data_IF_484573806907
#
_entry.id   IF_484573806907
#
_cell.length_a   1.000
_cell.length_b   1.000
_cell.length_c   1.000
_cell.angle_alpha   90.00
_cell.angle_beta   90.00
_cell.angle_gamma   90.00
#
_symmetry.space_group_name_H-M   'P 1'
#
loop_
_entity.id
_entity.type
_entity.pdbx_description
1 polymer ?
#
# COMPACT_ATOMS: atom_id res chain seq x y z
N UNK A 1 -1.54 5.23 32.07
CA UNK A 1 -2.31 5.88 31.14
C UNK A 1 -2.25 7.25 31.49
N UNK A 2 -2.00 7.81 30.03
CA UNK A 2 -2.51 9.39 29.92
C UNK A 2 -3.02 9.03 28.58
N UNK A 3 -4.69 9.18 28.53
CA UNK A 3 -5.91 9.15 27.96
C UNK A 3 -5.61 10.25 26.37
N UNK A 4 -5.17 9.58 25.43
CA UNK A 4 -6.26 10.70 23.91
C UNK A 4 -7.34 10.30 24.13
N UNK A 5 -8.07 10.83 25.44
CA UNK A 5 -9.35 10.48 24.89
C UNK A 5 -9.91 11.58 23.46
N UNK A 6 -10.72 11.23 22.66
CA UNK A 6 -11.13 11.91 21.23
C UNK A 6 -10.16 12.87 21.00
N UNK A 7 -9.24 12.39 19.81
CA UNK A 7 -8.39 13.30 19.02
C UNK A 7 -9.47 13.59 17.81
N UNK A 8 -9.65 14.43 17.63
CA UNK A 8 -10.16 14.52 16.28
C UNK A 8 -9.17 14.76 15.23
N UNK A 9 -9.03 14.04 14.26
CA UNK A 9 -8.12 14.76 12.99
C UNK A 9 -8.65 15.40 11.66
N UNK A 10 -8.87 16.74 11.45
CA UNK A 10 -8.87 17.43 10.75
C UNK A 10 -8.09 16.44 9.16
N UNK A 11 -8.81 16.11 8.05
CA UNK A 11 -8.59 15.53 7.23
C UNK A 11 -9.42 16.20 5.80
N UNK A 12 -9.61 17.47 5.87
CA UNK A 12 -9.84 18.48 4.86
C UNK A 12 -11.85 18.53 4.99
N UNK A 13 -12.19 17.81 3.87
CA UNK A 13 -13.86 17.79 4.06
C UNK A 13 -14.33 17.22 5.29
N UNK A 14 -13.39 15.88 5.66
CA UNK A 14 -13.79 14.49 6.63
C UNK A 14 -13.36 15.41 8.03
N UNK A 15 -13.57 15.03 9.06
CA UNK A 15 -13.47 15.01 10.68
C UNK A 15 -13.14 13.66 10.80
N UNK A 16 -11.70 12.97 11.51
CA UNK A 16 -12.24 11.53 12.09
C UNK A 16 -11.51 12.02 13.27
N UNK A 17 -12.40 11.45 14.40
CA UNK A 17 -12.24 10.85 15.47
C UNK A 17 -12.07 9.58 15.38
N UNK A 18 -10.67 9.12 16.42
CA UNK A 18 -9.99 8.11 16.48
C UNK A 18 -10.52 8.01 18.58
N UNK A 19 -11.21 7.36 18.23
CA UNK A 19 -11.05 7.03 19.98
C UNK A 19 -10.23 5.70 20.70
N UNK A 20 -9.54 6.08 21.01
CA UNK A 20 -7.94 5.50 21.67
C UNK A 20 -8.86 4.25 22.84
N UNK A 21 -8.65 3.59 22.97
CA UNK A 21 -8.76 2.45 24.06
C UNK A 21 -7.54 1.94 24.46
N UNK A 22 -6.85 2.32 25.65
CA UNK A 22 -5.96 1.22 26.29
C UNK A 22 -6.63 -0.14 26.71
N UNK A 23 -6.15 -1.02 25.76
CA UNK A 23 -6.28 -2.47 25.85
C UNK A 23 -5.25 -2.88 26.66
N UNK A 24 -4.45 -2.31 27.91
CA UNK A 24 -3.77 -2.76 29.05
C UNK A 24 -2.88 -4.40 28.29
N UNK A 25 -2.82 -4.37 27.48
CA UNK A 25 -1.94 -5.31 26.86
C UNK A 25 -0.09 -5.16 26.57
N UNK A 26 0.40 -4.18 27.56
CA UNK A 26 1.35 -3.46 27.42
C UNK A 26 1.92 -3.03 26.26
N UNK A 27 1.17 -2.91 25.01
CA UNK A 27 1.54 -1.95 24.15
C UNK A 27 0.99 0.03 24.41
N UNK A 28 1.75 0.55 24.08
CA UNK A 28 1.87 1.79 23.45
C UNK A 28 1.68 2.74 22.38
N UNK A 29 0.70 3.74 21.93
CA UNK A 29 1.46 4.79 21.09
C UNK A 29 1.15 6.00 21.51
N UNK A 30 2.19 7.19 21.32
CA UNK A 30 2.20 8.49 21.71
C UNK A 30 2.45 9.52 20.24
N UNK A 31 1.17 9.74 19.84
CA UNK A 31 1.24 10.38 18.81
C UNK A 31 2.33 11.61 18.75
N UNK A 32 2.89 11.54 17.91
CA UNK A 32 3.95 12.73 17.23
C UNK A 32 4.17 14.04 16.62
N UNK A 33 3.44 13.33 14.94
CA UNK A 33 3.46 14.16 14.28
C UNK A 33 1.77 13.94 12.94
N UNK A 34 1.45 14.68 12.31
CA UNK A 34 0.76 14.40 11.17
C UNK A 34 1.66 15.76 9.67
N UNK A 35 1.74 15.16 8.90
CA UNK A 35 1.98 15.94 7.86
C UNK A 35 0.93 15.05 6.28
N UNK A 36 0.51 16.19 5.61
CA UNK A 36 0.00 15.86 4.40
C UNK A 36 0.41 15.21 2.87
N UNK A 37 -0.24 14.52 2.55
CA UNK A 37 0.30 13.61 1.39
C UNK A 37 -0.16 13.94 0.01
N UNK A 38 0.61 15.12 -0.38
CA UNK A 38 -0.16 16.23 -1.48
C UNK A 38 -0.16 15.29 -2.73
N UNK A 39 0.26 14.07 -2.86
CA UNK A 39 0.12 13.05 -4.28
C UNK A 39 -0.44 11.76 -3.71
N UNK A 40 -1.31 11.59 -2.80
CA UNK A 40 -1.96 10.37 -2.58
C UNK A 40 -3.18 10.90 -2.83
N UNK A 41 -3.85 10.01 -4.30
CA UNK A 41 -5.40 9.96 -4.69
C UNK A 41 -5.66 11.57 -5.00
N UNK A 42 -7.35 11.88 -5.30
CA UNK A 42 -8.02 12.93 -5.54
C UNK A 42 -8.05 13.97 -4.46
N UNK A 43 -8.05 13.32 -3.27
CA UNK A 43 -8.16 14.66 -2.17
C UNK A 43 -7.18 14.08 -1.10
N UNK A 44 -5.69 13.90 -1.41
CA UNK A 44 -3.96 13.88 -1.09
C UNK A 44 -4.52 12.60 -0.24
N UNK A 45 -3.59 12.81 1.12
CA UNK A 45 -3.68 12.05 2.30
C UNK A 45 -2.96 12.04 2.90
N UNK A 46 -2.93 11.86 4.44
CA UNK A 46 -2.45 12.19 5.58
C UNK A 46 -1.55 11.23 5.99
N UNK A 47 -0.40 11.49 6.52
CA UNK A 47 0.50 10.33 7.59
C UNK A 47 0.45 11.09 8.89
N UNK A 48 -0.06 9.95 9.74
CA UNK A 48 0.15 10.42 11.50
C UNK A 48 1.33 9.46 11.51
N UNK A 49 2.12 10.04 12.08
CA UNK A 49 3.54 9.60 13.25
C UNK A 49 3.27 9.61 14.55
N UNK A 50 3.46 7.88 15.08
CA UNK A 50 3.47 7.62 16.76
C UNK A 50 4.78 7.29 17.07
N UNK A 51 5.25 7.65 18.20
CA UNK A 51 5.85 6.93 18.88
C UNK A 51 5.38 5.72 19.73
N UNK A 52 5.85 4.31 19.50
CA UNK A 52 5.61 2.97 19.68
C UNK A 52 6.63 2.37 20.70
N UNK A 53 6.01 1.28 21.68
CA UNK A 53 6.97 0.70 22.35
C UNK A 53 6.15 -0.32 23.01
N UNK A 54 7.20 -1.52 23.71
CA UNK A 54 6.17 -2.62 24.84
C UNK A 54 6.75 -2.44 25.49
N UNK A 55 6.32 -2.28 27.34
CA UNK A 55 6.13 -2.67 28.54
C UNK A 55 5.86 -0.75 29.04
N UNK A 56 7.36 -0.83 29.35
CA UNK A 56 6.84 0.55 30.53
C UNK A 56 7.44 1.59 29.32
N UNK A 57 6.74 3.34 29.42
CA UNK A 57 6.69 4.03 28.42
C UNK A 57 7.98 4.54 28.49
N UNK A 58 9.03 4.50 27.55
CA UNK A 58 10.39 5.18 27.65
C UNK A 58 10.30 6.59 28.42
N UNK A 59 11.59 6.68 29.35
CA UNK A 59 12.08 8.31 29.45
C UNK A 59 12.50 9.12 28.40
N UNK A 60 13.23 8.98 27.43
CA UNK A 60 13.00 9.19 26.34
C UNK A 60 12.43 8.48 25.21
N UNK A 61 11.61 9.57 24.73
CA UNK A 61 10.66 9.25 23.89
C UNK A 61 10.85 8.76 22.28
N UNK A 62 12.07 9.82 22.16
CA UNK A 62 13.17 10.20 21.12
C UNK A 62 13.56 8.31 20.37
N UNK A 63 13.86 7.53 21.37
CA UNK A 63 14.45 6.47 21.44
C UNK A 63 13.26 5.13 20.73
N UNK A 64 12.35 5.70 21.05
CA UNK A 64 10.97 4.63 20.82
C UNK A 64 10.73 4.49 18.84
N UNK A 65 10.42 3.62 19.02
CA UNK A 65 10.00 2.92 17.72
C UNK A 65 9.07 4.47 16.75
N UNK A 66 8.94 4.42 15.78
CA UNK A 66 8.31 5.38 14.84
C UNK A 66 7.51 4.60 13.84
N UNK A 67 6.19 4.77 14.36
CA UNK A 67 5.25 3.77 13.30
C UNK A 67 4.14 4.74 12.79
N UNK A 68 4.26 4.74 11.70
CA UNK A 68 3.71 5.73 10.28
C UNK A 68 2.45 5.00 9.92
N UNK A 69 1.14 5.74 10.08
CA UNK A 69 -0.12 5.56 9.22
C UNK A 69 -0.61 6.52 8.20
N UNK A 70 -0.62 6.05 7.24
CA UNK A 70 -0.88 6.59 5.86
C UNK A 70 -2.57 6.14 5.48
N UNK A 71 -2.91 7.75 5.10
CA UNK A 71 -4.51 7.11 5.10
C UNK A 71 -5.01 8.01 4.05
N UNK A 72 -4.78 7.68 3.02
CA UNK A 72 -5.64 7.48 1.67
C UNK A 72 -7.17 7.85 1.61
N UNK A 73 -7.73 9.19 0.83
CA UNK A 73 -9.22 9.45 0.69
C UNK A 73 -9.86 9.18 -0.63
N UNK A 74 -10.75 8.61 -1.22
CA UNK A 74 -11.79 8.53 -2.21
C UNK A 74 -11.38 8.02 -3.07
N UNK A 75 -9.80 7.10 -2.96
CA UNK A 75 -9.48 6.35 -4.29
C UNK A 75 -10.96 4.80 -4.04
N UNK A 76 -10.94 4.34 -5.06
CA UNK A 76 -11.99 3.56 -5.12
C UNK A 76 -11.18 1.81 -5.16
N UNK A 77 -11.77 0.85 -4.42
CA UNK A 77 -11.30 0.19 -4.12
C UNK A 77 -11.94 -1.53 -4.61
N UNK A 78 -11.78 -1.70 -5.39
CA UNK A 78 -12.30 -2.94 -6.21
C UNK A 78 -11.43 -4.48 -6.60
N UNK A 79 -12.37 -5.58 -6.16
CA UNK A 79 -13.57 -5.67 -5.24
C UNK A 79 -13.61 -4.70 -4.05
N UNK A 80 -14.68 -4.98 -3.47
CA UNK A 80 -14.49 -4.17 -1.74
C UNK A 80 -13.43 -4.58 -0.91
N UNK A 81 -13.58 -4.14 0.24
CA UNK A 81 -12.62 -4.08 1.17
C UNK A 81 -12.82 -5.97 1.63
N UNK A 82 -11.82 -6.95 2.03
CA UNK A 82 -11.94 -8.26 2.45
C UNK A 82 -12.00 -7.95 4.02
N UNK A 83 -11.93 -9.11 4.48
CA UNK A 83 -12.31 -9.57 5.94
C UNK A 83 -11.12 -10.16 6.08
N UNK A 84 -9.77 -10.47 6.82
CA UNK A 84 -8.45 -11.48 6.87
C UNK A 84 -8.51 -10.99 8.00
N UNK A 85 -7.86 -12.18 8.32
CA UNK A 85 -7.29 -12.89 10.11
C UNK A 85 -5.86 -12.95 10.03
N UNK A 86 -5.02 -12.23 10.62
CA UNK A 86 -4.05 -12.80 11.12
C UNK A 86 -3.73 -12.92 12.25
N UNK A 87 -2.77 -14.12 12.29
CA UNK A 87 -2.20 -14.81 13.54
C UNK A 87 -1.47 -13.73 14.65
N UNK A 88 -1.97 -13.60 16.35
CA UNK A 88 -1.53 -12.86 16.82
C UNK A 88 0.42 -13.06 17.29
N UNK A 89 0.62 -12.13 17.19
CA UNK A 89 2.15 -12.47 17.38
C UNK A 89 2.89 -12.64 18.54
N UNK A 90 1.41 -12.12 20.04
CA UNK A 90 1.54 -12.52 21.15
C UNK A 90 0.68 -13.98 21.41
N UNK A 91 1.22 -14.83 22.07
CA UNK A 91 0.87 -15.76 22.23
C UNK A 91 -0.39 -15.69 23.73
N UNK A 92 -1.91 -16.45 23.05
CA UNK A 92 -2.64 -16.46 23.70
C UNK A 92 -3.59 -15.37 23.50
N UNK A 93 -3.29 -14.20 22.42
CA UNK A 93 -4.81 -13.82 22.13
C UNK A 93 -4.95 -14.04 20.98
N UNK A 94 -6.16 -13.80 20.81
CA UNK A 94 -7.37 -13.97 19.68
C UNK A 94 -6.50 -13.18 18.16
N UNK A 95 -6.86 -14.10 17.30
CA UNK A 95 -6.59 -13.50 15.81
C UNK A 95 -7.02 -11.99 15.56
N UNK A 96 -6.14 -11.24 14.89
CA UNK A 96 -6.73 -9.99 14.96
C UNK A 96 -6.95 -10.02 13.75
N UNK A 97 -8.49 -9.36 13.07
CA UNK A 97 -8.98 -9.30 12.19
C UNK A 97 -9.18 -7.71 11.61
N UNK A 98 -9.08 -7.79 10.07
CA UNK A 98 -8.77 -6.67 9.22
C UNK A 98 -9.49 -6.64 8.41
N UNK A 99 -10.25 -5.20 7.74
CA UNK A 99 -10.29 -5.22 6.39
C UNK A 99 -9.03 -4.90 5.47
N UNK A 100 -8.43 -5.75 4.18
CA UNK A 100 -7.73 -5.48 3.67
C UNK A 100 -8.65 -5.50 2.35
N UNK A 101 -6.93 -4.45 1.09
CA UNK A 101 -7.51 -4.79 -0.01
C UNK A 101 -7.46 -6.10 -0.52
N UNK A 102 -7.97 -6.16 -1.59
CA UNK A 102 -8.29 -7.62 -2.37
C UNK A 102 -7.16 -7.83 -2.99
N UNK A 103 -6.25 -8.59 -3.27
CA UNK A 103 -4.98 -9.12 -4.48
C UNK A 103 -5.18 -8.06 -5.58
N UNK A 104 -6.44 -8.12 -6.23
CA UNK A 104 -6.82 -7.19 -7.64
C UNK A 104 -6.27 -5.62 -7.07
N UNK A 105 -6.61 -4.95 -6.54
CA UNK A 105 -6.55 -3.92 -5.52
C UNK A 105 -5.59 -3.47 -5.65
N UNK A 106 -4.62 -4.58 -4.99
CA UNK A 106 -3.71 -4.40 -4.48
C UNK A 106 -2.45 -4.31 -6.06
N UNK A 107 -2.89 -5.25 -6.85
CA UNK A 107 -2.03 -5.41 -8.40
C UNK A 107 -2.90 -3.99 -9.20
N UNK A 108 -3.77 -3.59 -8.88
CA UNK A 108 -4.18 -2.34 -9.73
C UNK A 108 -3.75 -1.31 -9.08
N UNK A 109 -3.44 -0.96 -8.12
CA UNK A 109 -3.00 0.16 -7.22
C UNK A 109 -1.74 0.31 -8.24
N UNK A 110 -0.56 -0.96 -7.82
CA UNK A 110 0.78 -0.43 -8.56
C UNK A 110 0.73 -1.04 -9.89
N UNK A 111 0.06 -1.61 -10.80
CA UNK A 111 -0.14 -1.15 -12.09
C UNK A 111 -0.11 0.13 -12.69
N UNK A 112 -1.48 1.12 -11.87
CA UNK A 112 -1.80 2.38 -12.69
C UNK A 112 -0.43 3.30 -12.40
N UNK A 113 -0.08 2.50 -11.05
CA UNK A 113 1.36 3.43 -10.80
C UNK A 113 2.27 3.68 -11.49
N UNK A 114 2.65 1.87 -12.20
CA UNK A 114 3.48 1.68 -12.74
C UNK A 114 3.58 1.84 -14.48
N UNK A 115 2.42 2.43 -14.83
CA UNK A 115 1.81 2.79 -16.28
C UNK A 115 2.19 4.91 -15.91
N UNK A 116 1.43 5.54 -15.02
CA UNK A 116 0.71 6.66 -14.93
C UNK A 116 2.10 6.97 -14.93
N UNK A 117 3.13 6.92 -13.84
CA UNK A 117 4.58 7.63 -13.66
C UNK A 117 5.75 6.96 -14.96
N UNK A 118 5.43 5.95 -15.74
CA UNK A 118 6.01 5.52 -17.23
C UNK A 118 7.90 5.98 -16.38
N UNK A 119 8.49 6.16 -17.34
CA UNK A 119 9.63 6.14 -17.01
C UNK A 119 10.10 6.93 -16.35
N UNK A 120 9.84 7.70 -15.22
CA UNK A 120 10.42 8.45 -14.01
C UNK A 120 9.68 7.98 -12.83
N UNK A 121 9.27 6.43 -12.82
CA UNK A 121 8.87 5.22 -11.93
C UNK A 121 10.28 5.20 -11.04
N UNK A 122 10.16 5.33 -9.84
CA UNK A 122 11.38 4.97 -9.16
C UNK A 122 10.80 3.90 -8.13
N UNK A 123 9.56 3.22 -8.06
CA UNK A 123 8.55 2.39 -7.19
C UNK A 123 9.08 0.73 -7.80
N UNK A 124 10.72 0.18 -7.29
CA UNK A 124 11.15 -1.19 -7.85
C UNK A 124 10.43 -2.08 -7.46
N UNK A 125 10.10 -2.10 -5.96
CA UNK A 125 8.84 -3.32 -5.05
C UNK A 125 7.88 -3.15 -5.83
N UNK A 126 7.29 -2.44 -6.34
CA UNK A 126 6.03 -2.67 -7.05
C UNK A 126 5.76 -3.78 -8.13
N UNK A 127 7.32 -3.45 -8.61
CA UNK A 127 7.57 -4.64 -10.03
C UNK A 127 7.85 -6.32 -9.29
N UNK A 128 8.29 -6.14 -8.19
CA UNK A 128 9.06 -7.68 -7.26
C UNK A 128 7.41 -7.83 -6.96
N UNK A 129 5.92 -7.01 -6.47
CA UNK A 129 5.05 -7.41 -5.94
C UNK A 129 4.24 -7.83 -6.71
N UNK A 130 4.19 -7.42 -7.82
CA UNK A 130 3.16 -7.57 -9.45
C UNK A 130 3.54 -9.22 -9.42
N UNK A 131 5.56 -9.28 -9.72
CA UNK A 131 5.52 -10.28 -10.21
C UNK A 131 5.24 -11.73 -9.37
N UNK A 132 4.81 -11.27 -7.89
CA UNK A 132 4.35 -12.36 -7.10
C UNK A 132 3.07 -12.08 -6.66
N UNK A 133 2.10 -11.10 -7.10
CA UNK A 133 0.53 -10.91 -7.06
C UNK A 133 -0.07 -11.40 -8.30
N UNK A 134 -0.11 -10.94 -9.36
CA UNK A 134 -0.65 -10.94 -10.73
C UNK A 134 -0.76 -12.73 -11.12
N UNK A 135 -0.11 -13.35 -10.80
CA UNK A 135 -0.31 -15.33 -10.87
C UNK A 135 -1.61 -15.37 -10.04
N UNK A 136 -1.98 -14.86 -8.47
CA UNK A 136 -2.88 -14.94 -7.67
C UNK A 136 -4.50 -14.07 -8.16
N UNK A 137 -4.85 -13.61 -8.68
CA UNK A 137 -5.54 -12.62 -9.40
C UNK A 137 -6.47 -13.13 -10.09
N UNK A 138 -7.81 -13.02 -9.67
CA UNK A 138 -8.83 -12.87 -11.02
C UNK A 138 -8.73 -11.86 -12.38
N UNK A 139 -8.47 -12.46 -13.47
CA UNK A 139 -7.70 -11.45 -13.98
C UNK A 139 -8.90 -10.85 -14.63
N UNK A 140 -10.50 -11.27 -14.61
CA UNK A 140 -11.70 -10.31 -15.12
C UNK A 140 -11.74 -9.57 -14.07
N UNK A 141 -11.54 -9.51 -12.87
CA UNK A 141 -11.82 -8.47 -11.82
C UNK A 141 -10.67 -7.28 -11.75
N UNK A 142 -9.61 -8.08 -12.08
CA UNK A 142 -8.90 -6.73 -12.23
C UNK A 142 -8.91 -6.18 -13.10
N UNK A 143 -9.11 -6.56 -14.04
CA UNK A 143 -9.72 -5.69 -15.31
C UNK A 143 -10.62 -4.42 -15.38
N UNK A 144 -11.70 -4.73 -13.89
CA UNK A 144 -12.42 -4.35 -14.01
C UNK A 144 -12.21 -2.85 -13.03
N UNK A 145 -11.38 -3.28 -11.55
CA UNK A 145 -10.80 -2.56 -10.95
C UNK A 145 -9.91 -1.22 -11.78
N UNK A 146 -8.69 -1.87 -12.79
CA UNK A 146 -8.33 -1.18 -13.69
C UNK A 146 -8.81 -0.05 -14.10
N UNK A 147 -10.35 -0.29 -14.96
CA UNK A 147 -11.08 0.20 -15.51
C UNK A 147 -11.81 1.39 -14.72
N UNK A 148 -12.09 0.84 -13.46
CA UNK A 148 -12.86 1.92 -12.52
C UNK A 148 -11.68 2.94 -11.87
N UNK A 149 -10.51 2.49 -11.94
CA UNK A 149 -9.39 3.57 -11.06
C UNK A 149 -8.90 4.90 -12.04
N UNK A 150 -8.26 3.96 -13.56
CA UNK A 150 -8.54 4.90 -14.43
C UNK A 150 -9.89 5.67 -14.89
N UNK A 151 -10.57 5.51 -14.75
CA UNK A 151 -12.32 6.35 -14.96
C UNK A 151 -11.83 7.22 -13.64
N UNK A 152 -11.75 6.99 -12.15
CA UNK A 152 -11.95 7.85 -11.32
C UNK A 152 -10.71 9.02 -11.22
N UNK A 153 -9.32 8.60 -11.98
CA UNK A 153 -8.68 9.32 -11.41
C UNK A 153 -8.36 10.45 -12.95
N UNK A 154 -9.38 10.28 -13.75
CA UNK A 154 -9.72 10.66 -15.17
C UNK A 154 -8.30 11.03 -15.76
N UNK A 155 -7.45 9.82 -15.97
CA UNK A 155 -6.38 9.29 -16.70
C UNK A 155 -7.00 8.42 -18.07
N UNK A 156 -6.50 8.53 -19.04
CA UNK A 156 -6.67 7.88 -20.23
C UNK A 156 -6.38 6.37 -19.95
N UNK A 157 -7.34 5.75 -20.22
CA UNK A 157 -8.01 4.21 -19.91
C UNK A 157 -6.81 3.64 -21.27
N UNK A 158 -5.44 3.49 -21.03
CA UNK A 158 -4.74 2.40 -22.24
C UNK A 158 -5.59 1.51 -23.25
N UNK A 159 -5.58 1.47 -24.17
CA UNK A 159 -6.16 0.73 -25.08
C UNK A 159 -4.97 -0.87 -25.12
N UNK A 160 -3.93 -1.12 -24.63
CA UNK A 160 -3.54 -1.89 -24.12
C UNK A 160 -2.16 -2.12 -22.83
N UNK A 161 -2.49 -2.33 -21.82
CA UNK A 161 -1.85 -2.24 -20.59
C UNK A 161 -0.15 -3.27 -21.16
N UNK A 162 -0.65 -4.04 -21.47
CA UNK A 162 0.71 -4.86 -21.97
C UNK A 162 1.76 -3.81 -23.12
N UNK A 163 1.37 -2.92 -23.93
CA UNK A 163 1.89 -2.36 -24.64
C UNK A 163 2.60 -0.82 -23.98
N UNK A 164 1.47 -0.18 -23.36
CA UNK A 164 2.46 0.35 -22.05
C UNK A 164 3.48 0.31 -21.71
N UNK A 165 3.34 -1.07 -20.50
CA UNK A 165 4.28 -1.54 -19.70
C UNK A 165 5.37 -1.63 -20.67
N UNK A 166 4.95 -2.14 -21.69
CA UNK A 166 6.49 -2.56 -22.68
C UNK A 166 7.26 -1.50 -22.70
N UNK A 167 6.77 -0.19 -23.05
CA UNK A 167 7.31 1.10 -23.75
C UNK A 167 7.86 1.40 -22.63
N UNK A 168 8.18 1.24 -20.90
CA UNK A 168 8.61 2.14 -19.79
C UNK A 168 10.42 1.37 -20.02
N UNK A 169 10.93 3.01 -20.04
CA UNK A 169 12.29 2.55 -20.15
C UNK A 169 12.70 2.39 -18.40
N UNK A 170 13.18 1.05 -18.06
CA UNK A 170 13.14 0.06 -17.04
C UNK A 170 14.55 1.06 -15.89
N UNK A 171 15.30 1.57 -16.53
CA UNK A 171 16.49 2.32 -15.84
C UNK A 171 16.41 3.04 -14.57
N UNK A 172 15.64 3.57 -14.32
CA UNK A 172 15.19 4.24 -12.74
C UNK A 172 14.42 2.98 -12.09
N UNK A 173 14.07 1.75 -12.27
CA UNK A 173 13.06 1.13 -11.67
C UNK A 173 14.46 0.04 -11.51
N UNK A 174 15.45 -0.42 -11.95
CA UNK A 174 16.40 -1.59 -12.19
C UNK A 174 17.17 -0.74 -11.22
N UNK A 175 17.62 1.07 -11.00
CA UNK A 175 18.75 1.44 -10.21
C UNK A 175 18.32 1.32 -8.69
N UNK A 176 17.16 1.34 -8.47
CA UNK A 176 16.44 0.79 -7.17
C UNK A 176 15.84 -0.34 -6.70
N UNK A 177 16.47 -1.38 -7.69
CA UNK A 177 16.37 -2.98 -7.02
C UNK A 177 16.43 -3.78 -6.03
N UNK A 178 18.33 -3.46 -5.82
CA UNK A 178 18.73 -4.23 -4.56
C UNK A 178 18.18 -3.47 -3.66
N UNK A 179 17.87 -2.12 -3.50
CA UNK A 179 17.18 -1.59 -2.08
C UNK A 179 16.45 -2.35 -1.74
N UNK A 180 15.28 -2.57 -2.74
CA UNK A 180 13.76 -3.17 -2.81
C UNK A 180 13.87 -4.67 -2.59
N UNK A 181 14.60 -5.28 -2.81
CA UNK A 181 14.78 -6.40 -2.63
C UNK A 181 15.86 -7.56 -2.01
N UNK A 182 16.54 -6.12 -0.55
CA UNK A 182 17.44 -6.64 0.08
C UNK A 182 17.04 -7.64 1.58
N UNK A 183 15.88 -7.68 1.68
CA UNK A 183 15.02 -8.13 2.72
C UNK A 183 14.42 -9.41 2.74
N UNK A 184 14.57 -9.83 0.97
CA UNK A 184 13.67 -10.92 0.20
C UNK A 184 14.64 -12.01 0.37
N UNK A 185 14.53 -13.50 0.85
CA UNK A 185 15.57 -14.31 0.24
C UNK A 185 15.39 -15.21 -1.18
N UNK A 186 16.35 -15.61 -1.76
CA UNK A 186 16.24 -15.95 -3.25
C UNK A 186 15.19 -14.73 -4.31
N UNK A 187 15.74 -13.17 -4.09
CA UNK A 187 14.61 -12.38 -4.72
C UNK A 187 15.12 -13.00 -6.71
N UNK A 188 13.85 -12.90 -7.14
CA UNK A 188 14.07 -12.65 -8.67
C UNK A 188 15.06 -11.46 -9.11
N UNK A 189 16.09 -11.86 -10.38
CA UNK A 189 16.70 -10.30 -10.90
C UNK A 189 15.55 -9.30 -11.31
N UNK A 190 15.83 -8.16 -11.40
CA UNK A 190 14.68 -6.91 -11.66
C UNK A 190 14.31 -7.45 -14.07
N UNK A 191 15.36 -7.79 -14.26
CA UNK A 191 14.62 -8.71 -15.46
C UNK A 191 13.64 -9.73 -15.55
N UNK A 192 14.41 -10.80 -15.07
CA UNK A 192 13.21 -11.59 -14.99
C UNK A 192 11.65 -11.34 -14.33
N UNK A 193 11.65 -10.50 -13.93
CA UNK A 193 10.61 -9.90 -12.76
C UNK A 193 9.57 -9.50 -13.34
N UNK A 194 10.43 -7.85 -13.52
CA UNK A 194 9.87 -6.89 -14.83
C UNK A 194 9.01 -7.66 -16.14
N UNK A 195 10.02 -8.91 -17.14
CA UNK A 195 9.60 -9.69 -18.39
C UNK A 195 8.38 -10.74 -17.77
N UNK A 196 8.62 -11.47 -16.32
CA UNK A 196 7.15 -12.06 -15.74
C UNK A 196 6.14 -11.18 -15.77
N UNK A 197 6.29 -9.99 -15.16
CA UNK A 197 4.95 -9.06 -15.33
C UNK A 197 4.34 -8.50 -16.44
N UNK A 198 5.27 -8.32 -17.24
CA UNK A 198 4.92 -8.10 -18.64
C UNK A 198 4.47 -8.87 -19.49
N UNK A 199 4.89 -9.93 -19.37
CA UNK A 199 3.96 -11.12 -19.74
C UNK A 199 2.55 -11.58 -19.36
N UNK A 200 2.38 -11.94 -17.72
CA UNK A 200 1.21 -11.84 -17.32
C UNK A 200 0.12 -11.05 -17.44
N UNK A 201 0.71 -9.51 -17.26
CA UNK A 201 -0.72 -8.49 -18.30
C UNK A 201 -0.89 -8.77 -19.60
N UNK A 202 -0.22 -8.77 -20.46
CA UNK A 202 -0.31 -9.57 -22.07
C UNK A 202 -1.20 -10.88 -21.74
N UNK A 203 -1.06 -11.65 -21.07
CA UNK A 203 -1.87 -12.94 -20.89
C UNK A 203 -3.37 -12.96 -20.46
N UNK A 204 -3.15 -12.09 -19.34
CA UNK A 204 -4.16 -11.08 -18.91
C UNK A 204 -5.36 -10.14 -19.43
N UNK A 205 -5.00 -9.62 -20.51
CA UNK A 205 -5.73 -8.67 -21.82
C UNK A 205 -6.23 -9.62 -22.66
N UNK A 206 -5.66 -10.88 -22.92
CA UNK A 206 -6.30 -11.47 -23.87
C UNK A 206 -7.27 -12.28 -23.93
N UNK A 207 -7.38 -13.16 -22.85
CA UNK A 207 -8.78 -13.79 -21.89
C UNK A 207 -9.71 -12.62 -21.76
#
# INVERSE_FOLDING_TARGET
MKEMTGTTFDIGPISMVADFTDLNDGVWFRYESQIDLATQGEYGGIRHSYRAGIGEVLKNLKKAQVVHFDLGIGDPVTPGPQKEQTPSLLSGNDEISWLVYPIETICEKKLHTLISHGNENSRSKDVHDLAIFLPKVDGSTLKEALKRSFEFRSTELPKSFYTEIKKIKTDRLERGWVSAVDSIPNAMSFKTAFEKVVKLIGEIEAN
#
